data_IF_072105373500
#
_entry.id   IF_072105373500
#
_cell.length_a   1.000
_cell.length_b   1.000
_cell.length_c   1.000
_cell.angle_alpha   90.00
_cell.angle_beta   90.00
_cell.angle_gamma   90.00
#
_symmetry.space_group_name_H-M   'P 1'
#
loop_
_entity.id
_entity.type
_entity.pdbx_description
1 polymer ?
#
# COMPACT_ATOMS: atom_id res chain seq x y z
N UNK A 1 13.48 14.07 -15.73
CA UNK A 1 12.97 13.77 -13.67
C UNK A 1 12.63 12.85 -13.40
N UNK A 2 13.67 12.56 -12.16
CA UNK A 2 13.31 11.44 -11.55
C UNK A 2 12.00 11.32 -10.44
N UNK A 3 10.78 10.25 -10.88
CA UNK A 3 9.61 10.31 -10.29
C UNK A 3 10.18 9.79 -8.11
N UNK A 4 9.39 10.60 -7.47
CA UNK A 4 10.01 10.26 -6.53
C UNK A 4 9.22 9.16 -5.92
N UNK A 5 9.96 8.04 -5.38
CA UNK A 5 9.33 6.32 -4.76
C UNK A 5 9.21 7.07 -3.45
N UNK A 6 8.10 6.47 -2.88
CA UNK A 6 8.06 6.48 -1.35
C UNK A 6 9.21 5.66 -0.88
N UNK A 7 9.76 6.24 0.33
CA UNK A 7 10.71 5.63 1.22
C UNK A 7 10.47 4.36 2.08
N UNK A 8 9.73 3.45 1.60
CA UNK A 8 9.15 2.68 1.95
C UNK A 8 9.22 1.46 0.21
N UNK A 9 9.87 0.23 0.90
CA UNK A 9 10.22 -0.94 0.41
C UNK A 9 8.84 -1.29 -0.79
N UNK A 10 7.99 -1.06 -0.22
CA UNK A 10 6.45 -1.60 -0.54
C UNK A 10 5.69 -1.30 0.05
N UNK A 11 4.61 -0.87 -1.17
CA UNK A 11 3.07 -0.65 -0.76
C UNK A 11 2.19 -2.01 -0.17
N UNK A 12 1.76 -1.89 0.99
CA UNK A 12 0.99 -3.68 1.50
C UNK A 12 -0.25 -3.16 0.69
N UNK A 13 -0.96 -4.01 0.34
CA UNK A 13 -2.43 -4.29 0.10
C UNK A 13 -3.21 -5.63 0.64
N UNK A 14 -4.11 -5.03 2.05
CA UNK A 14 -4.92 -5.77 2.58
C UNK A 14 -5.84 -6.44 1.82
N UNK A 15 -6.27 -8.03 2.91
CA UNK A 15 -7.73 -8.97 2.16
C UNK A 15 -8.81 -7.68 1.89
N UNK A 16 -8.82 -6.93 2.74
CA UNK A 16 -10.14 -5.52 3.17
C UNK A 16 -10.03 -4.71 2.02
N UNK A 17 -9.32 -4.96 1.22
CA UNK A 17 -8.93 -3.51 0.15
C UNK A 17 -8.37 -2.22 0.57
N UNK A 18 -7.59 -2.32 1.57
CA UNK A 18 -6.67 -1.15 1.96
C UNK A 18 -5.41 -0.79 1.56
N UNK A 19 -5.10 0.04 1.28
CA UNK A 19 -3.58 -0.04 1.09
C UNK A 19 -2.90 0.58 2.29
N UNK A 20 -1.50 -0.02 2.72
CA UNK A 20 -1.26 -0.14 4.03
C UNK A 20 0.55 0.35 3.64
N UNK A 21 1.37 1.50 4.54
CA UNK A 21 2.32 2.03 4.65
C UNK A 21 3.36 1.08 5.26
N UNK A 22 4.31 -0.04 5.56
CA UNK A 22 4.55 -0.70 6.29
C UNK A 22 5.79 -0.08 7.70
N UNK A 23 5.48 -0.19 8.88
CA UNK A 23 5.45 0.84 10.19
C UNK A 23 5.04 2.34 10.11
N UNK A 24 3.81 2.45 9.22
CA UNK A 24 2.60 3.97 9.68
C UNK A 24 1.50 3.37 10.34
N UNK A 25 1.48 2.32 10.42
CA UNK A 25 0.05 2.05 11.27
C UNK A 25 0.31 0.71 11.53
N UNK A 26 -0.80 -0.06 12.58
CA UNK A 26 -0.49 -1.50 13.62
C UNK A 26 -1.24 -2.37 12.36
N UNK A 27 -2.06 -1.67 11.40
CA UNK A 27 -3.07 -2.24 10.87
C UNK A 27 -2.35 -3.35 10.08
N UNK A 28 -0.98 -3.43 9.73
CA UNK A 28 -0.41 -4.66 9.18
C UNK A 28 0.12 -5.53 9.97
N UNK A 29 0.46 -6.55 9.11
CA UNK A 29 1.12 -7.83 9.84
C UNK A 29 2.44 -8.07 9.81
N UNK A 30 3.28 -9.07 10.25
CA UNK A 30 4.40 -9.10 10.13
C UNK A 30 4.98 -9.95 9.22
N UNK A 31 4.32 -11.08 8.54
CA UNK A 31 4.34 -12.23 7.40
C UNK A 31 2.76 -11.56 6.85
N UNK A 32 3.58 -10.93 5.31
CA UNK A 32 2.10 -10.53 4.83
C UNK A 32 1.73 -11.53 3.78
N UNK A 33 2.96 -12.35 3.38
CA UNK A 33 2.53 -13.42 2.70
C UNK A 33 1.91 -14.47 3.44
N UNK A 34 2.08 -14.75 4.68
CA UNK A 34 1.40 -16.12 5.37
C UNK A 34 -0.15 -15.34 5.27
N UNK A 35 -0.74 -14.13 5.89
CA UNK A 35 -1.71 -13.91 5.84
C UNK A 35 -2.47 -13.22 4.31
N UNK A 36 -2.33 -13.60 3.34
CA UNK A 36 -2.47 -13.54 2.05
C UNK A 36 -2.79 -12.44 1.28
N UNK A 37 -2.04 -11.48 2.29
CA UNK A 37 -1.52 -10.15 1.28
C UNK A 37 -1.14 -9.73 0.12
N UNK A 38 -0.73 -8.78 -0.62
CA UNK A 38 -0.27 -7.95 -1.72
C UNK A 38 0.54 -7.27 -1.48
N UNK A 39 1.17 -7.22 -2.32
CA UNK A 39 2.10 -5.53 -2.35
C UNK A 39 2.83 -5.20 -3.50
N UNK A 40 2.99 -3.73 -3.64
CA UNK A 40 3.74 -3.49 -4.95
C UNK A 40 4.61 -3.57 -4.35
N UNK A 41 6.10 -3.20 -5.44
CA UNK A 41 7.32 -2.96 -4.61
C UNK A 41 7.44 -2.17 -4.96
N UNK A 42 8.77 -0.83 -4.39
CA UNK A 42 9.11 0.24 -4.72
C UNK A 42 7.85 1.02 -5.33
N UNK A 43 6.97 1.68 -4.24
CA UNK A 43 5.86 2.19 -5.13
C UNK A 43 6.24 3.47 -5.16
N UNK A 44 5.95 4.32 -6.27
CA UNK A 44 5.78 6.00 -6.55
C UNK A 44 4.91 6.50 -5.52
N UNK A 45 5.78 7.63 -5.28
CA UNK A 45 4.76 8.50 -4.41
C UNK A 45 3.23 9.27 -4.78
N UNK A 46 3.44 9.24 -6.20
CA UNK A 46 2.15 9.35 -6.59
C UNK A 46 1.01 8.23 -6.51
N UNK A 47 1.56 6.76 -6.53
CA UNK A 47 0.46 5.92 -6.79
C UNK A 47 -0.09 5.54 -5.58
N UNK A 48 0.60 5.96 -4.53
CA UNK A 48 0.09 5.87 -2.86
C UNK A 48 -0.75 7.13 -2.67
N UNK A 49 -0.61 8.47 -3.26
CA UNK A 49 -1.59 9.80 -3.21
C UNK A 49 -2.88 9.41 -4.01
N UNK A 50 -3.08 8.90 -5.32
CA UNK A 50 -3.62 8.57 -6.06
C UNK A 50 -5.11 7.05 -6.30
N UNK A 51 -4.64 6.64 -5.04
CA UNK A 51 -5.24 4.95 -4.27
C UNK A 51 -6.71 5.57 -4.30
N UNK A 52 -7.86 5.37 -4.56
CA UNK A 52 -9.00 5.45 -4.07
C UNK A 52 -10.02 4.99 -5.14
N UNK A 53 -11.21 4.41 -4.82
CA UNK A 53 -12.52 3.81 -6.07
C UNK A 53 -12.18 3.88 -7.06
N UNK A 54 -12.04 4.97 -7.70
CA UNK A 54 -12.10 5.35 -8.92
C UNK A 54 -10.25 4.73 -9.71
N UNK A 55 -9.34 4.94 -8.73
CA UNK A 55 -7.95 4.45 -9.10
C UNK A 55 -7.56 3.47 -8.15
N UNK A 56 -8.40 1.73 -8.38
CA UNK A 56 -7.42 0.96 -7.25
C UNK A 56 -6.26 0.84 -7.87
N UNK A 57 -5.62 0.48 -6.97
CA UNK A 57 -4.45 -0.24 -7.12
C UNK A 57 -3.92 -1.71 -6.43
N UNK A 58 -3.52 -2.28 -7.71
CA UNK A 58 -3.14 -3.74 -7.95
C UNK A 58 -1.91 -4.22 -7.13
N UNK A 59 -2.12 -5.16 -6.19
CA UNK A 59 -0.89 -5.87 -5.90
C UNK A 59 0.07 -6.52 -7.34
N UNK A 60 1.05 -6.38 -7.68
CA UNK A 60 2.00 -7.20 -8.47
C UNK A 60 3.31 -7.90 -7.83
N UNK A 61 2.53 -8.21 -6.45
CA UNK A 61 3.49 -9.46 -5.65
C UNK A 61 2.86 -9.78 -4.18
N UNK A 62 3.19 -10.97 -4.19
CA UNK A 62 2.38 -11.55 -3.17
C UNK A 62 1.15 -12.32 -3.92
N UNK A 63 0.01 -11.67 -3.02
CA UNK A 63 -0.99 -12.27 -3.33
C UNK A 63 -1.65 -11.25 -4.42
N UNK A 64 -1.77 -11.33 -5.74
CA UNK A 64 -1.69 -10.40 -6.65
C UNK A 64 -3.20 -10.19 -7.42
N UNK A 65 -4.11 -10.77 -6.43
CA UNK A 65 -5.54 -10.78 -6.96
C UNK A 65 -5.95 -9.73 -5.77
N UNK A 66 -5.14 -9.09 -4.87
CA UNK A 66 -6.02 -7.87 -4.07
C UNK A 66 -5.53 -6.65 -4.68
N UNK A 67 -6.25 -5.78 -4.28
CA UNK A 67 -6.40 -4.66 -5.09
C UNK A 67 -7.04 -3.78 -3.35
N UNK A 68 -6.73 -2.53 -3.51
CA UNK A 68 -6.88 -1.74 -2.45
C UNK A 68 -7.34 -0.26 -3.25
N UNK A 69 -9.05 -0.37 -2.75
CA UNK A 69 -9.58 1.16 -3.02
C UNK A 69 -9.38 2.06 -2.34
N UNK A 70 -8.65 2.19 -0.74
CA UNK A 70 -9.11 3.09 -0.40
C UNK A 70 -7.64 2.83 0.41
N UNK A 71 -7.07 4.67 1.02
CA UNK A 71 -5.64 4.34 1.80
C UNK A 71 -6.16 4.05 3.30
N UNK A 72 -4.95 3.55 4.33
CA UNK A 72 -5.52 3.19 5.45
C UNK A 72 -5.24 4.76 5.94
N UNK A 73 -6.10 5.38 6.86
CA UNK A 73 -6.16 6.55 7.25
C UNK A 73 -5.39 6.84 8.29
N UNK A 74 -4.79 6.11 9.28
CA UNK A 74 -3.37 6.36 9.87
C UNK A 74 -2.06 6.37 9.36
N UNK A 75 -1.91 5.31 8.22
CA UNK A 75 -0.89 5.88 7.13
C UNK A 75 -1.15 6.90 6.50
N UNK A 76 -2.25 7.25 6.44
CA UNK A 76 -2.33 9.12 5.72
C UNK A 76 -1.73 10.05 6.88
N UNK A 77 -2.17 10.21 7.97
CA UNK A 77 -1.71 10.68 8.94
C UNK A 77 -0.03 10.49 9.40
N UNK A 78 0.19 9.64 8.87
CA UNK A 78 1.57 9.00 9.10
C UNK A 78 2.64 9.72 7.86
N UNK A 79 2.13 9.77 7.03
CA UNK A 79 3.00 10.03 5.62
C UNK A 79 2.54 11.86 5.42
N UNK A 80 1.69 12.40 6.34
CA UNK A 80 1.36 13.70 6.54
C UNK A 80 2.13 14.87 7.10
N UNK A 81 3.09 14.30 8.72
CA UNK A 81 4.31 14.91 9.25
C UNK A 81 5.83 14.87 8.35
#
# INVERSE_FOLDING_TARGET
MAIPTLPIDRLLISPTGFAHVPGGCIHYVEDPAAAGWGWIPSPLLSLWASVDADRPARATAGNTARVATKRCRDCVAFLSR
#
